data_IF_681798251807
#
_entry.id   IF_681798251807
#
_cell.length_a   1.000
_cell.length_b   1.000
_cell.length_c   1.000
_cell.angle_alpha   90.00
_cell.angle_beta   90.00
_cell.angle_gamma   90.00
#
_symmetry.space_group_name_H-M   'P 1'
#
loop_
_entity.id
_entity.type
_entity.pdbx_description
1 polymer ?
#
# COMPACT_ATOMS: atom_id res chain seq x y z
N UNK A 1 -8.84 5.05 0.37
CA UNK A 1 -7.34 4.49 0.82
C UNK A 1 -7.27 4.65 1.49
N UNK A 2 -6.58 3.20 1.98
CA UNK A 2 -5.92 3.55 3.65
C UNK A 2 -4.99 2.14 3.63
N UNK A 3 -4.48 2.18 4.81
CA UNK A 3 -2.88 1.16 5.11
C UNK A 3 -2.45 1.20 6.52
N UNK A 4 -1.71 0.09 7.05
CA UNK A 4 -1.36 0.12 8.68
C UNK A 4 0.30 -0.34 8.27
N UNK A 5 0.73 0.49 9.00
CA UNK A 5 2.68 0.17 8.94
C UNK A 5 3.02 -0.78 10.45
N UNK A 6 3.67 -1.75 10.17
CA UNK A 6 4.11 -2.69 10.61
C UNK A 6 6.15 -2.30 10.91
N UNK A 7 6.20 -2.42 12.33
CA UNK A 7 7.61 -2.68 12.24
C UNK A 7 8.16 -4.29 11.91
N UNK A 8 9.41 -4.47 12.02
CA UNK A 8 10.11 -5.90 12.00
C UNK A 8 9.72 -6.64 13.72
N UNK A 9 9.37 -6.08 14.74
CA UNK A 9 8.84 -6.59 15.76
C UNK A 9 7.06 -6.03 15.73
N UNK A 10 6.35 -6.32 14.28
CA UNK A 10 5.19 -6.56 14.19
C UNK A 10 4.83 -5.34 14.97
N UNK A 11 4.92 -4.15 15.54
CA UNK A 11 4.49 -3.46 16.21
C UNK A 11 3.78 -2.55 15.25
N UNK A 12 2.48 -2.20 15.33
CA UNK A 12 1.77 -1.09 14.72
C UNK A 12 2.56 0.40 14.94
N UNK A 13 3.48 1.19 13.86
CA UNK A 13 3.67 2.41 14.03
C UNK A 13 3.06 3.15 13.51
N UNK A 14 1.66 3.22 12.32
CA UNK A 14 1.04 4.43 11.46
C UNK A 14 0.46 3.39 11.25
N UNK A 15 -0.69 4.24 10.72
CA UNK A 15 -1.83 4.06 10.14
C UNK A 15 -1.96 5.44 8.55
N UNK A 16 -2.36 5.28 7.45
CA UNK A 16 -2.73 6.40 6.87
C UNK A 16 -4.27 5.96 6.10
N UNK A 17 -5.20 7.11 5.98
CA UNK A 17 -6.64 7.00 5.42
C UNK A 17 -6.49 8.52 4.49
N UNK A 18 -7.31 8.01 3.45
CA UNK A 18 -7.98 8.97 2.73
C UNK A 18 -8.96 8.77 1.69
N UNK A 19 -9.32 9.94 1.37
CA UNK A 19 -10.82 10.27 0.40
C UNK A 19 -10.42 9.85 -0.54
N UNK A 20 -11.00 8.95 -1.86
CA UNK A 20 -10.80 8.94 -2.84
C UNK A 20 -11.79 9.00 -4.26
N UNK A 21 -13.10 9.16 -3.11
CA UNK A 21 -14.74 9.17 -4.15
C UNK A 21 -14.64 7.98 -4.55
N UNK A 22 -15.75 7.65 -5.39
CA UNK A 22 -16.33 6.64 -6.31
C UNK A 22 -15.09 5.95 -7.40
N UNK A 23 -14.39 4.98 -6.80
CA UNK A 23 -13.77 4.40 -7.95
C UNK A 23 -13.99 2.79 -7.90
N UNK A 24 -14.05 2.40 -9.33
CA UNK A 24 -13.37 0.82 -8.90
C UNK A 24 -12.66 0.29 -7.74
N UNK A 25 -12.99 -1.54 -7.71
CA UNK A 25 -12.06 -1.87 -6.56
C UNK A 25 -10.76 -2.04 -6.62
N UNK A 26 -10.26 -2.61 -8.06
CA UNK A 26 -8.58 -2.49 -8.62
C UNK A 26 -7.76 -1.16 -8.76
N UNK A 27 -8.58 -0.08 -9.05
CA UNK A 27 -7.88 1.09 -8.84
C UNK A 27 -7.75 1.41 -7.98
N UNK A 28 -9.25 1.40 -6.37
CA UNK A 28 -8.68 1.63 -5.38
C UNK A 28 -7.35 1.04 -4.41
N UNK A 29 -7.28 -0.43 -4.66
CA UNK A 29 -6.34 -1.19 -4.20
C UNK A 29 -4.91 -0.63 -5.26
N UNK A 30 -4.56 -0.43 -6.20
CA UNK A 30 -3.68 0.12 -6.65
C UNK A 30 -3.21 1.58 -5.82
N UNK A 31 -4.38 2.64 -5.86
CA UNK A 31 -3.78 3.87 -5.57
C UNK A 31 -3.51 3.42 -3.82
N UNK A 32 -3.98 2.48 -3.19
CA UNK A 32 -3.76 2.26 -1.24
C UNK A 32 -2.38 1.50 -1.51
N UNK A 33 -1.65 0.81 -2.45
CA UNK A 33 0.12 0.08 -2.32
C UNK A 33 0.29 1.68 -2.54
N UNK A 34 0.24 2.65 -3.58
CA UNK A 34 0.81 3.64 -4.69
C UNK A 34 0.94 4.41 -3.20
N UNK A 35 -0.21 5.00 -2.35
CA UNK A 35 0.13 5.91 -1.26
C UNK A 35 1.00 5.24 -0.48
N UNK A 36 0.87 3.84 0.44
CA UNK A 36 1.44 3.25 0.98
C UNK A 36 2.85 3.21 0.90
N UNK A 37 3.55 3.02 -0.20
CA UNK A 37 4.77 3.34 -0.79
C UNK A 37 5.72 4.78 -0.62
N UNK A 38 4.61 6.34 -1.23
CA UNK A 38 5.11 7.31 -1.11
C UNK A 38 5.33 7.52 0.02
N UNK A 39 4.61 7.19 1.06
CA UNK A 39 5.06 7.69 2.86
C UNK A 39 6.22 7.03 3.04
N UNK A 40 6.44 5.51 2.43
CA UNK A 40 7.47 4.65 3.04
C UNK A 40 8.78 5.61 2.58
N UNK A 41 8.77 5.89 1.27
CA UNK A 41 10.20 6.54 0.45
C UNK A 41 10.32 8.10 1.29
N UNK A 42 9.14 8.60 1.60
CA UNK A 42 9.19 9.79 2.28
C UNK A 42 9.67 10.01 3.64
N UNK A 43 9.80 8.78 3.94
CA UNK A 43 10.21 8.29 5.85
C UNK A 43 11.45 7.58 5.36
N UNK A 44 12.06 7.01 4.44
CA UNK A 44 13.50 6.55 3.97
C UNK A 44 13.57 5.34 5.07
N UNK A 45 12.12 4.53 4.57
CA UNK A 45 12.07 2.83 5.32
C UNK A 45 13.12 2.62 4.17
N UNK A 46 14.23 1.20 4.59
CA UNK A 46 15.27 0.72 3.57
C UNK A 46 14.57 -0.80 2.83
N UNK A 47 13.64 -0.66 3.98
CA UNK A 47 13.17 -2.12 3.14
C UNK A 47 11.56 -2.16 3.55
N UNK A 48 10.84 -2.35 2.62
CA UNK A 48 9.47 -2.30 2.91
C UNK A 48 8.70 -3.87 2.23
N UNK A 49 7.83 -4.25 2.72
CA UNK A 49 7.20 -5.76 2.41
C UNK A 49 5.92 -5.02 2.30
N UNK A 50 4.89 -5.36 1.39
CA UNK A 50 3.56 -4.93 1.19
C UNK A 50 2.80 -6.14 0.82
N UNK A 51 1.67 -5.97 1.88
CA UNK A 51 0.38 -7.16 2.00
C UNK A 51 -0.81 -6.07 0.89
N UNK A 52 -1.57 -6.99 0.82
CA UNK A 52 -2.67 -6.52 -0.35
C UNK A 52 -3.60 -8.34 -0.26
N UNK A 53 -4.97 -8.07 -0.42
CA UNK A 53 -5.53 -9.12 -0.34
C UNK A 53 -6.00 -9.17 -1.94
N UNK A 54 -5.80 -7.79 -2.94
CA UNK A 54 -6.73 -7.48 -3.94
C UNK A 54 -5.59 -8.48 -5.03
N UNK A 55 -5.66 -9.73 -5.28
CA UNK A 55 -4.72 -10.72 -6.62
C UNK A 55 -4.77 -9.76 -7.63
N UNK A 56 -5.65 -9.11 -7.96
CA UNK A 56 -5.76 -7.85 -9.39
C UNK A 56 -5.05 -6.99 -9.22
N UNK A 57 -4.67 -6.43 -8.20
CA UNK A 57 -3.86 -5.07 -8.02
C UNK A 57 -2.11 -5.78 -7.79
N UNK A 58 -2.10 -6.89 -7.23
CA UNK A 58 -0.93 -7.62 -6.91
C UNK A 58 -0.42 -8.21 -8.44
N UNK A 59 -1.02 -8.72 -8.90
CA UNK A 59 -1.10 -9.40 -10.26
C UNK A 59 -0.08 -8.33 -11.60
N UNK A 60 -1.08 -6.82 -11.46
CA UNK A 60 -0.62 -5.53 -11.86
C UNK A 60 0.85 -5.32 -11.62
N UNK A 61 1.20 -5.31 -11.03
CA UNK A 61 2.27 -4.75 -9.82
C UNK A 61 3.33 -5.60 -10.35
N UNK A 62 3.33 -7.22 -10.03
CA UNK A 62 4.33 -8.24 -10.19
C UNK A 62 4.54 -8.34 -11.77
N UNK A 63 3.74 -8.15 -12.47
CA UNK A 63 4.08 -8.19 -13.95
C UNK A 63 4.72 -7.29 -14.50
N UNK A 64 6.57 -7.40 -14.82
CA UNK A 64 7.39 -7.60 -15.41
C UNK A 64 6.98 -8.24 -16.63
N UNK A 65 6.38 -7.47 -17.42
CA UNK A 65 6.51 -8.15 -19.23
C UNK A 65 7.77 -7.32 -19.33
#
# INVERSE_FOLDING_TARGET
>A
VGGLFRDVEARWIRGFVGDISILDNTRVELLTLLGGFEISWRKRFAHVVCYSDSTDALSLMTDTS
#
